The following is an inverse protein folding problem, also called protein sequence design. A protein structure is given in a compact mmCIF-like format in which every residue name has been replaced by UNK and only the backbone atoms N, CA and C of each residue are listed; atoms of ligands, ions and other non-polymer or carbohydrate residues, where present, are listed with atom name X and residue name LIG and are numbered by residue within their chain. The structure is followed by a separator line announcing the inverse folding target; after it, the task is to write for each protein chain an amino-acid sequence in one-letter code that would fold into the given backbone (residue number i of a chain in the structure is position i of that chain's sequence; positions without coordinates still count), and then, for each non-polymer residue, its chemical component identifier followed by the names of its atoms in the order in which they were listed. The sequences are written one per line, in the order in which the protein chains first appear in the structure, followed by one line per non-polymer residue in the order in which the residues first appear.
data_IF_000581521961
#
_entry.id   IF_000581521961
#
_cell.length_a   1.000
_cell.length_b   1.000
_cell.length_c   1.000
_cell.angle_alpha   90.00
_cell.angle_beta   90.00
_cell.angle_gamma   90.00
#
_symmetry.space_group_name_H-M   'P 1'
#
loop_
_entity.id
_entity.type
_entity.pdbx_description
1 polymer ?
#
# COMPACT_ATOMS: atom_id res chain seq x y z
N UNK A 1 13.08 -12.05 -7.13
CA UNK A 1 12.33 -10.28 -7.00
C UNK A 1 11.27 -10.55 -5.92
N UNK A 2 11.75 -9.78 -4.76
CA UNK A 2 10.57 -10.18 -3.66
C UNK A 2 10.49 -9.18 -3.54
N UNK A 3 9.09 -8.85 -2.79
CA UNK A 3 8.18 -7.85 -2.47
C UNK A 3 9.01 -6.80 -1.56
N UNK A 4 9.27 -5.72 -0.97
CA UNK A 4 10.38 -4.94 0.41
C UNK A 4 9.34 -5.19 1.21
N UNK A 5 7.95 -5.46 1.43
CA UNK A 5 6.93 -6.00 2.51
C UNK A 5 6.77 -7.66 2.84
N UNK A 6 7.93 -8.27 2.59
CA UNK A 6 8.18 -9.64 2.72
C UNK A 6 6.98 -10.50 2.41
N UNK A 7 5.65 -10.07 1.38
CA UNK A 7 4.86 -10.58 1.04
C UNK A 7 5.22 -11.65 -0.21
N UNK A 8 4.40 -13.11 -0.16
CA UNK A 8 4.66 -13.85 -1.16
C UNK A 8 3.50 -13.46 -2.21
N UNK A 9 4.28 -13.53 -3.32
CA UNK A 9 3.82 -12.55 -4.62
C UNK A 9 2.19 -12.90 -5.15
N UNK A 10 1.97 -14.33 -4.75
CA UNK A 10 0.51 -14.86 -4.82
C UNK A 10 -0.64 -13.94 -3.82
N UNK A 11 -0.09 -13.99 -2.80
CA UNK A 11 -0.74 -12.70 -2.04
C UNK A 11 -0.70 -11.38 -2.26
N UNK A 12 0.31 -11.13 -2.23
CA UNK A 12 0.39 -9.46 -2.74
C UNK A 12 -0.67 -9.26 -4.28
N UNK A 13 -1.00 -10.01 -5.07
CA UNK A 13 -1.75 -10.44 -6.96
C UNK A 13 -2.87 -9.83 -6.01
N UNK A 14 -3.14 -11.10 -5.47
CA UNK A 14 -4.36 -11.62 -4.63
C UNK A 14 -5.29 -9.86 -4.15
N UNK A 15 -4.14 -9.43 -3.19
CA UNK A 15 -4.70 -8.03 -2.42
C UNK A 15 -4.96 -7.02 -3.16
N UNK A 16 -3.78 -6.83 -4.18
CA UNK A 16 -4.15 -5.66 -4.89
C UNK A 16 -5.26 -5.97 -6.10
N UNK A 17 -5.93 -6.91 -6.63
CA UNK A 17 -7.38 -7.27 -7.19
C UNK A 17 -8.22 -6.58 -6.40
N UNK A 18 -8.46 -7.05 -4.92
CA UNK A 18 -8.94 -6.37 -4.17
C UNK A 18 -9.34 -4.83 -3.98
N UNK A 19 -8.15 -4.56 -3.97
CA UNK A 19 -7.91 -3.21 -3.91
C UNK A 19 -8.40 -2.21 -4.67
N UNK A 20 -8.59 -3.14 -5.97
CA UNK A 20 -8.88 -2.41 -7.47
C UNK A 20 -10.09 -2.55 -7.62
N UNK A 21 -10.90 -3.82 -7.25
CA UNK A 21 -12.25 -4.07 -7.17
C UNK A 21 -13.04 -2.93 -6.76
N UNK A 22 -12.45 -2.80 -5.13
CA UNK A 22 -13.26 -2.21 -4.44
C UNK A 22 -12.87 -0.09 -4.40
N UNK A 23 -12.51 -0.30 -5.78
CA UNK A 23 -11.79 1.51 -6.49
C UNK A 23 -10.71 2.40 -5.08
N UNK A 24 -9.99 1.22 -4.78
CA UNK A 24 -8.94 2.08 -3.91
C UNK A 24 -7.53 1.95 -4.85
N UNK A 25 -7.60 1.35 -4.98
CA UNK A 25 -6.16 1.28 -6.20
C UNK A 25 -6.44 1.18 -7.76
N UNK A 26 -5.33 1.55 -8.46
CA UNK A 26 -5.91 1.65 -10.14
C UNK A 26 -4.12 1.18 -10.89
N UNK A 27 -4.15 0.35 -11.54
CA UNK A 27 -3.11 -0.30 -12.65
C UNK A 27 -2.82 1.11 -13.62
N UNK A 28 -2.08 0.84 -13.80
CA UNK A 28 -0.84 2.52 -14.82
C UNK A 28 0.59 2.02 -15.22
N UNK A 29 0.47 2.12 -16.44
CA UNK A 29 1.95 2.19 -17.22
C UNK A 29 2.89 2.83 -16.65
N UNK A 30 3.96 1.74 -16.18
CA UNK A 30 5.36 2.02 -15.18
C UNK A 30 5.95 2.23 -15.88
N UNK A 31 6.45 3.88 -15.72
CA UNK A 31 7.26 4.48 -16.19
C UNK A 31 9.02 3.64 -15.85
N UNK A 32 9.15 3.09 -14.88
CA UNK A 32 10.22 2.45 -14.06
C UNK A 32 10.44 1.02 -14.71
N UNK A 33 9.09 0.54 -15.46
CA UNK A 33 9.89 -1.02 -16.34
C UNK A 33 8.73 -1.50 -17.04
N UNK A 34 9.32 -1.01 -18.22
CA UNK A 34 8.30 -0.75 -19.74
C UNK A 34 7.74 -2.75 -19.94
N UNK A 35 6.57 -2.68 -20.00
CA UNK A 35 5.54 -4.28 -19.60
C UNK A 35 5.19 -4.62 -18.46
N UNK A 36 5.28 -3.70 -17.40
CA UNK A 36 5.02 -4.26 -15.79
C UNK A 36 4.06 -3.32 -15.75
N UNK A 37 2.90 -3.50 -15.22
CA UNK A 37 1.49 -3.41 -14.63
C UNK A 37 2.28 -2.46 -13.13
N UNK A 38 2.12 -0.91 -13.26
CA UNK A 38 2.54 -0.72 -11.70
C UNK A 38 0.77 0.00 -10.93
N UNK A 39 0.99 0.27 -9.92
CA UNK A 39 -0.16 0.71 -9.02
C UNK A 39 -0.59 1.57 -8.27
N UNK A 40 -1.33 2.35 -8.38
CA UNK A 40 -1.33 3.30 -7.62
C UNK A 40 -2.53 3.86 -6.71
N UNK A 41 -2.81 4.74 -5.75
CA UNK A 41 -4.32 5.07 -5.59
C UNK A 41 -5.19 5.45 -5.97
N UNK A 42 -6.67 5.63 -5.89
CA UNK A 42 -7.35 6.51 -6.52
C UNK A 42 -7.39 7.31 -5.42
N UNK A 43 -8.28 8.51 -5.79
CA UNK A 43 -9.14 9.79 -5.13
C UNK A 43 -9.24 8.81 -3.86
N UNK A 44 -10.45 8.12 -3.67
CA UNK A 44 -11.15 7.14 -3.12
C UNK A 44 -10.16 6.47 -2.03
N UNK A 45 -8.85 5.80 -2.54
CA UNK A 45 -7.85 4.83 -1.72
C UNK A 45 -6.76 6.20 -1.18
N UNK A 46 -6.74 7.18 -1.81
CA UNK A 46 -5.61 8.13 -0.85
C UNK A 46 -6.60 8.90 0.31
N UNK A 47 -8.01 9.02 -0.04
CA UNK A 47 -9.00 9.75 1.40
C UNK A 47 -8.74 8.56 2.85
N UNK A 48 -8.25 7.51 2.47
CA UNK A 48 -8.44 6.75 3.62
C UNK A 48 -7.14 6.91 4.29
N UNK A 49 -5.77 7.67 4.08
CA UNK A 49 -4.88 7.46 4.48
C UNK A 49 -4.89 8.46 6.15
N UNK A 50 -6.02 9.22 6.22
CA UNK A 50 -6.25 9.66 7.81
C UNK A 50 -7.09 8.64 9.00
N UNK A 51 -7.20 7.72 7.95
CA UNK A 51 -7.97 6.55 8.80
C UNK A 51 -7.02 5.67 9.25
N UNK A 52 -6.19 5.05 8.05
CA UNK A 52 -4.99 4.42 8.39
C UNK A 52 -4.23 5.02 9.27
N UNK A 53 -3.66 6.09 9.39
CA UNK A 53 -2.80 6.89 9.98
C UNK A 53 -3.24 6.80 11.60
N UNK A 54 -4.69 6.57 11.89
CA UNK A 54 -5.02 7.08 13.22
C UNK A 54 -4.66 5.34 14.02
N UNK A 55 -5.11 4.52 13.09
CA UNK A 55 -5.26 3.47 13.66
C UNK A 55 -3.58 2.88 13.62
N UNK A 56 -2.65 3.61 12.68
CA UNK A 56 -1.33 3.28 13.16
C UNK A 56 -0.67 4.12 14.51
N UNK A 57 -1.44 5.01 14.77
CA UNK A 57 -1.03 5.98 15.86
C UNK A 57 -1.11 5.02 17.37
N UNK A 58 -2.52 5.49 17.16
CA UNK A 58 -3.37 4.23 18.13
C UNK A 58 -1.95 2.82 18.78
N UNK A 59 -2.01 2.34 17.59
CA UNK A 59 -0.94 0.84 18.22
C UNK A 59 0.46 1.55 18.43
N UNK A 60 0.96 2.65 18.18
CA UNK A 60 2.49 2.97 18.44
C UNK A 60 2.41 3.33 19.90
N UNK A 61 1.42 3.66 20.15
CA UNK A 61 0.79 4.12 21.54
C UNK A 61 0.62 3.37 22.16
N UNK A 62 0.38 1.97 22.29
CA UNK A 62 -0.48 1.14 23.21
C UNK A 62 0.25 -0.28 23.11
N UNK A 63 1.00 -0.58 21.99
CA UNK A 63 1.17 -1.80 21.52
C UNK A 63 3.10 -1.63 21.48
N UNK A 64 3.58 -2.13 22.94
CA UNK A 64 5.17 -2.34 22.72
C UNK A 64 6.02 -3.07 21.70
N UNK A 65 6.96 -2.35 21.03
CA UNK A 65 7.50 -2.90 20.33
C UNK A 65 7.37 -2.40 18.74
N UNK A 66 6.26 -2.07 18.53
CA UNK A 66 5.64 -1.05 17.37
C UNK A 66 6.06 0.32 17.24
N UNK A 67 6.60 0.43 15.89
CA UNK A 67 7.45 1.58 15.34
C UNK A 67 7.22 1.93 13.58
N UNK A 68 7.15 2.97 13.55
CA UNK A 68 6.88 3.44 11.89
C UNK A 68 7.54 3.32 10.90
N UNK A 69 7.68 1.79 10.29
CA UNK A 69 8.90 1.47 9.45
C UNK A 69 8.59 2.46 7.84
N UNK A 70 7.37 2.52 7.79
CA UNK A 70 7.21 2.91 5.72
C UNK A 70 7.70 4.74 6.40
N UNK A 71 8.25 5.27 6.10
CA UNK A 71 8.54 6.41 5.47
C UNK A 71 7.96 6.19 3.89
N UNK A 72 6.64 7.82 4.23
CA UNK A 72 5.90 7.49 2.73
C UNK A 72 6.75 8.18 1.94
N UNK A 73 7.10 7.93 0.74
CA UNK A 73 7.75 7.97 -0.54
C UNK A 73 6.57 8.99 -1.43
N UNK A 74 7.22 10.52 -0.50
CA UNK A 74 7.09 11.77 -0.88
C UNK A 74 7.11 11.80 -2.43
N UNK A 75 6.28 12.51 -3.34
CA UNK A 75 6.29 12.89 -4.26
C UNK A 75 7.25 14.37 -4.18
#
# INVERSE_FOLDING_TARGET
MESPEGIATNILSDRLAKLIQWGLAEKYPSEESPGRDAYRLTAKGSSLGPVLKAIADWGIAEIKGTAKLLKPKTK
#
